data_IF_530722643668
#
_entry.id   IF_530722643668
#
_cell.length_a   1.000
_cell.length_b   1.000
_cell.length_c   1.000
_cell.angle_alpha   90.00
_cell.angle_beta   90.00
_cell.angle_gamma   90.00
#
_symmetry.space_group_name_H-M   'P 1'
#
loop_
_entity.id
_entity.type
_entity.pdbx_description
1 polymer ?
#
# COMPACT_ATOMS: atom_id res chain seq x y z
N UNK A 1 9.96 18.86 -8.24
CA UNK A 1 10.68 18.95 -6.34
C UNK A 1 11.38 18.01 -6.48
N UNK A 2 12.56 17.65 -5.53
CA UNK A 2 12.99 16.62 -5.24
C UNK A 2 12.58 15.67 -4.51
N UNK A 3 12.75 14.63 -4.48
CA UNK A 3 12.49 13.27 -3.86
C UNK A 3 12.98 13.36 -2.67
N UNK A 4 11.74 12.96 -1.94
CA UNK A 4 11.79 12.68 -0.46
C UNK A 4 11.12 11.58 0.43
N UNK A 5 11.35 11.04 0.90
CA UNK A 5 10.82 10.12 2.20
C UNK A 5 10.16 10.74 3.29
N UNK A 6 9.17 10.45 3.80
CA UNK A 6 8.66 10.78 4.90
C UNK A 6 8.45 9.13 5.59
N UNK A 7 8.05 9.01 6.54
CA UNK A 7 8.11 7.78 7.63
C UNK A 7 7.48 7.98 9.02
N UNK A 8 6.32 7.21 9.27
CA UNK A 8 6.01 7.42 10.50
C UNK A 8 6.32 5.95 11.55
N UNK A 9 7.01 6.21 12.53
CA UNK A 9 7.36 5.49 13.83
C UNK A 9 7.12 5.58 14.98
N UNK A 10 6.99 4.42 15.82
CA UNK A 10 6.59 4.64 17.40
C UNK A 10 8.07 4.86 17.92
N UNK A 11 8.12 6.13 18.29
CA UNK A 11 9.02 6.53 19.56
C UNK A 11 8.75 6.44 20.94
N UNK A 12 9.40 6.01 22.10
CA UNK A 12 8.83 6.62 23.22
C UNK A 12 7.00 6.54 23.47
N UNK A 13 6.64 5.18 22.85
CA UNK A 13 5.27 5.46 22.75
C UNK A 13 4.37 6.39 22.48
N UNK A 14 5.16 7.27 21.48
CA UNK A 14 4.58 8.58 20.70
C UNK A 14 4.38 7.81 19.23
N UNK A 15 3.50 8.39 18.33
CA UNK A 15 3.62 8.52 16.89
C UNK A 15 4.31 9.58 16.43
N UNK A 16 5.35 9.89 15.83
CA UNK A 16 5.99 10.99 15.10
C UNK A 16 6.20 10.57 14.12
N UNK A 17 6.63 11.72 13.19
CA UNK A 17 6.77 11.82 11.61
C UNK A 17 8.33 11.96 11.47
N UNK A 18 9.09 10.81 10.32
CA UNK A 18 10.97 11.56 9.98
C UNK A 18 10.90 11.50 8.51
N UNK A 19 11.32 12.14 8.62
CA UNK A 19 12.55 12.00 7.28
C UNK A 19 13.54 10.72 6.60
N UNK A 20 13.92 10.43 5.93
CA UNK A 20 14.78 9.55 5.45
C UNK A 20 15.90 10.15 4.62
N UNK A 21 16.83 10.38 6.30
CA UNK A 21 18.33 11.00 4.72
C UNK A 21 19.45 10.28 4.73
N UNK A 22 19.73 9.58 3.70
CA UNK A 22 20.81 8.66 3.74
C UNK A 22 20.19 7.28 4.49
N UNK A 23 20.73 6.84 5.55
CA UNK A 23 20.52 5.41 6.33
C UNK A 23 19.52 5.71 7.77
N UNK A 24 19.43 6.80 7.79
CA UNK A 24 18.77 7.41 9.18
C UNK A 24 17.47 7.87 9.21
N UNK A 25 16.81 7.96 10.03
CA UNK A 25 15.49 8.86 10.04
C UNK A 25 15.70 9.87 11.15
N UNK A 26 15.31 11.00 10.88
CA UNK A 26 15.94 12.04 11.31
C UNK A 26 14.41 12.63 11.11
N UNK A 27 14.28 13.33 12.80
CA UNK A 27 12.77 14.22 13.15
C UNK A 27 12.67 15.12 13.00
N UNK A 28 12.08 15.87 13.17
CA UNK A 28 11.80 17.89 12.91
C UNK A 28 12.64 18.05 14.01
N UNK A 29 12.87 17.57 15.02
CA UNK A 29 14.00 18.33 15.95
C UNK A 29 15.29 18.27 15.32
N UNK A 30 15.28 17.32 14.64
CA UNK A 30 17.47 16.79 14.04
C UNK A 30 17.53 15.77 14.74
N UNK A 31 17.03 14.85 15.50
CA UNK A 31 17.50 13.99 15.86
C UNK A 31 17.44 12.64 15.29
N UNK A 32 18.31 11.68 15.15
CA UNK A 32 18.94 10.75 14.36
C UNK A 32 18.10 9.31 14.98
N UNK A 33 17.10 8.69 14.21
CA UNK A 33 16.98 7.05 14.92
C UNK A 33 17.17 6.35 13.83
N UNK A 34 18.15 5.51 14.48
CA UNK A 34 18.56 4.20 13.44
C UNK A 34 16.85 3.62 13.04
N UNK A 35 16.87 2.98 11.13
CA UNK A 35 16.47 2.62 10.66
C UNK A 35 15.98 1.39 11.32
N UNK A 36 16.89 0.68 11.63
CA UNK A 36 16.98 -0.89 12.36
C UNK A 36 16.47 -1.34 13.66
N UNK A 37 15.80 -0.30 14.18
CA UNK A 37 15.82 0.59 15.81
C UNK A 37 14.26 0.61 15.56
N UNK A 38 13.79 1.26 14.77
CA UNK A 38 12.33 2.35 14.78
C UNK A 38 11.13 1.07 14.29
N UNK A 39 10.23 1.24 15.44
CA UNK A 39 9.20 0.45 14.86
C UNK A 39 8.28 1.25 14.12
N UNK A 40 7.99 0.92 12.94
CA UNK A 40 7.52 1.45 12.16
C UNK A 40 5.87 1.76 12.11
N UNK A 41 5.56 2.46 11.23
CA UNK A 41 3.75 2.42 11.66
C UNK A 41 3.18 2.53 9.49
N UNK A 42 2.15 2.51 9.30
CA UNK A 42 1.62 2.63 8.07
C UNK A 42 1.99 4.67 8.03
N UNK A 43 2.61 4.56 6.92
CA UNK A 43 3.18 6.45 6.67
C UNK A 43 1.81 6.95 6.32
N UNK A 44 0.70 6.56 6.63
CA UNK A 44 -0.46 7.13 6.23
C UNK A 44 -2.22 6.83 6.92
N UNK A 45 -2.86 7.55 7.24
CA UNK A 45 -3.99 6.85 7.90
C UNK A 45 -4.83 7.42 6.99
N UNK A 46 -5.46 6.48 5.86
CA UNK A 46 -6.22 6.03 4.94
C UNK A 46 -7.88 6.26 5.41
N UNK A 47 -8.68 7.27 4.52
CA UNK A 47 -10.24 6.83 5.15
C UNK A 47 -11.02 5.24 4.45
N UNK A 48 -10.04 5.09 3.24
CA UNK A 48 -10.35 3.54 2.42
C UNK A 48 -8.89 3.54 1.58
N UNK A 49 -9.12 1.84 1.81
CA UNK A 49 -8.17 1.49 0.71
C UNK A 49 -9.05 0.87 -0.78
N UNK A 50 -8.68 1.40 -1.96
CA UNK A 50 -9.39 0.73 -3.31
C UNK A 50 -8.15 -0.01 -4.23
N UNK A 51 -8.36 -0.85 -4.39
CA UNK A 51 -7.23 -1.54 -4.83
C UNK A 51 -7.66 -1.61 -6.67
N UNK A 52 -7.19 -1.63 -7.65
CA UNK A 52 -7.51 -2.21 -9.25
C UNK A 52 -7.25 -3.25 -9.82
N UNK A 53 -8.60 -4.30 -9.89
CA UNK A 53 -8.51 -5.69 -10.10
C UNK A 53 -8.13 -5.66 -11.56
N UNK A 54 -6.84 -6.91 -11.55
CA UNK A 54 -6.18 -6.97 -12.86
C UNK A 54 -5.46 -6.16 -13.25
N UNK A 55 -4.48 -5.53 -12.60
CA UNK A 55 -4.28 -4.36 -12.86
C UNK A 55 -2.68 -4.43 -14.15
N UNK A 56 -2.25 -5.69 -14.46
CA UNK A 56 -0.77 -5.92 -14.79
C UNK A 56 -1.40 -6.80 -16.00
N UNK A 57 -1.17 -6.42 -17.05
CA UNK A 57 -1.19 -7.43 -18.56
C UNK A 57 -0.46 -8.94 -18.47
N UNK A 58 0.32 -8.99 -17.73
CA UNK A 58 0.83 -10.48 -17.19
C UNK A 58 -0.03 -11.06 -16.68
N UNK A 59 -0.55 -10.74 -15.60
CA UNK A 59 -1.29 -11.31 -14.70
C UNK A 59 -2.83 -11.50 -15.28
N UNK A 60 -3.50 -10.77 -16.40
CA UNK A 60 -4.68 -11.69 -17.55
C UNK A 60 -4.41 -12.55 -18.33
N UNK A 61 -2.69 -12.40 -19.03
CA UNK A 61 -2.17 -13.78 -19.25
C UNK A 61 -2.31 -14.65 -18.35
N UNK A 62 -1.29 -14.78 -17.42
CA UNK A 62 -1.32 -15.79 -16.56
C UNK A 62 -2.49 -16.64 -15.70
N UNK A 63 -3.85 -15.60 -15.62
CA UNK A 63 -5.32 -16.00 -15.35
C UNK A 63 -5.99 -16.78 -16.90
N UNK A 64 -5.47 -16.32 -18.26
CA UNK A 64 -5.96 -17.02 -19.04
C UNK A 64 -7.46 -16.43 -19.43
N UNK A 65 -7.49 -15.23 -18.70
CA UNK A 65 -8.62 -14.32 -18.74
C UNK A 65 -8.74 -13.03 -19.89
N UNK A 66 -10.07 -12.58 -20.43
CA UNK A 66 -9.98 -11.26 -20.72
C UNK A 66 -10.02 -10.20 -20.07
N UNK A 67 -8.91 -8.63 -20.75
CA UNK A 67 -8.46 -7.76 -20.29
C UNK A 67 -9.72 -6.95 -19.98
N UNK A 68 -10.25 -6.78 -18.71
CA UNK A 68 -11.65 -5.71 -18.48
C UNK A 68 -11.60 -4.49 -19.48
N UNK A 69 -12.71 -4.06 -20.06
CA UNK A 69 -12.83 -2.83 -20.95
C UNK A 69 -12.70 -1.52 -20.26
N UNK A 70 -12.78 -1.72 -19.27
CA UNK A 70 -12.46 -0.43 -17.94
C UNK A 70 -12.13 -1.27 -16.51
N UNK A 71 -10.99 0.07 -15.98
CA UNK A 71 -10.80 -0.91 -14.79
C UNK A 71 -11.70 -1.13 -13.66
N UNK A 72 -11.64 -2.22 -12.79
CA UNK A 72 -12.49 -2.97 -12.34
C UNK A 72 -11.71 -2.83 -10.53
N UNK A 73 -12.72 -2.68 -9.76
CA UNK A 73 -12.27 -1.98 -7.96
C UNK A 73 -13.17 -2.76 -7.08
N UNK A 74 -11.99 -2.91 -6.17
CA UNK A 74 -12.48 -3.93 -4.84
C UNK A 74 -11.84 -2.88 -3.76
N UNK A 75 -12.68 -3.13 -2.48
CA UNK A 75 -12.26 -2.65 -1.39
C UNK A 75 -11.82 -3.20 -0.10
N UNK A 76 -10.52 -3.26 -0.08
CA UNK A 76 -9.59 -3.31 1.13
C UNK A 76 -10.12 -3.12 2.89
N UNK A 77 -10.82 -3.44 3.72
CA UNK A 77 -11.16 -3.01 4.91
C UNK A 77 -9.53 -2.19 5.11
N UNK A 78 -10.37 -1.10 5.76
CA UNK A 78 -9.43 -0.39 6.88
C UNK A 78 -8.27 -1.10 7.92
N UNK A 79 -9.58 -2.25 8.66
CA UNK A 79 -8.48 -3.08 9.38
C UNK A 79 -7.15 -4.09 8.76
N UNK A 80 -7.66 -4.28 7.50
CA UNK A 80 -6.31 -5.11 6.80
C UNK A 80 -5.15 -4.26 6.75
N UNK A 81 -4.84 -2.79 7.26
CA UNK A 81 -3.96 -2.02 6.95
C UNK A 81 -2.70 -2.89 7.71
N UNK A 82 -1.14 -3.31 7.37
CA UNK A 82 -0.76 -3.10 8.45
C UNK A 82 0.83 -2.71 8.08
N UNK A 83 1.83 -2.26 8.56
CA UNK A 83 3.16 -1.54 8.56
C UNK A 83 3.72 -2.30 7.84
N UNK A 84 4.56 -1.20 7.60
CA UNK A 84 6.13 -2.05 7.28
C UNK A 84 7.13 -3.06 8.24
N UNK A 85 7.34 -4.16 8.25
CA UNK A 85 7.76 -5.19 8.84
C UNK A 85 6.83 -5.31 9.85
N UNK A 86 5.14 -5.58 9.87
CA UNK A 86 4.29 -5.63 10.91
C UNK A 86 4.17 -7.52 10.35
N UNK A 87 3.68 -7.99 11.82
CA UNK A 87 3.52 -9.23 10.96
C UNK A 87 2.06 -9.40 10.27
N UNK A 88 2.60 -10.29 9.15
CA UNK A 88 1.31 -10.79 8.42
C UNK A 88 0.31 -12.13 8.85
N UNK A 89 -0.85 -12.23 9.75
CA UNK A 89 -0.96 -13.39 10.13
C UNK A 89 -1.74 -14.52 9.61
N UNK A 90 -1.84 -15.31 9.12
CA UNK A 90 -2.42 -15.91 7.84
C UNK A 90 -3.57 -16.57 8.96
N UNK A 91 -4.99 -16.36 8.67
CA UNK A 91 -5.75 -16.95 9.16
C UNK A 91 -5.52 -18.34 9.19
N UNK A 92 -5.91 -19.47 10.41
CA UNK A 92 -6.02 -20.74 10.89
C UNK A 92 -6.66 -21.81 9.35
N UNK A 93 -7.77 -21.34 8.97
CA UNK A 93 -8.08 -22.46 7.78
C UNK A 93 -7.61 -21.84 6.77
N UNK A 94 -6.64 -20.87 6.08
CA UNK A 94 -6.20 -20.48 5.13
C UNK A 94 -4.95 -21.66 4.95
N UNK A 95 -5.38 -22.62 3.50
CA UNK A 95 -3.61 -22.69 2.94
C UNK A 95 -3.01 -22.25 1.92
N UNK A 96 -3.14 -21.61 0.88
CA UNK A 96 -2.96 -20.28 0.05
C UNK A 96 -3.06 -19.02 0.64
N UNK A 97 -1.77 -18.62 0.85
CA UNK A 97 -1.57 -17.20 1.46
C UNK A 97 -1.20 -16.52 0.07
N UNK A 98 -1.72 -15.99 -0.77
CA UNK A 98 -1.01 -15.15 -1.67
C UNK A 98 -0.25 -13.68 -1.37
N UNK A 99 0.97 -13.27 -1.78
CA UNK A 99 1.27 -12.10 -1.95
C UNK A 99 1.11 -11.49 -3.36
N UNK A 100 1.40 -10.11 -3.18
CA UNK A 100 1.38 -9.33 -4.42
C UNK A 100 1.09 -8.07 -4.16
N UNK A 101 2.75 -7.73 -4.83
CA UNK A 101 3.37 -6.33 -4.35
C UNK A 101 2.62 -5.21 -5.34
N UNK A 102 2.65 -3.93 -4.87
CA UNK A 102 1.68 -2.98 -5.71
C UNK A 102 2.24 -1.69 -5.11
N UNK A 103 2.57 -0.89 -6.42
CA UNK A 103 2.41 0.54 -5.92
C UNK A 103 1.22 0.84 -5.39
N UNK A 104 1.17 2.04 -4.24
CA UNK A 104 0.13 2.38 -3.87
C UNK A 104 0.29 4.33 -4.02
N UNK A 105 -0.83 4.59 -4.48
CA UNK A 105 -0.91 5.80 -4.65
C UNK A 105 -1.99 6.65 -3.38
N UNK A 106 -1.18 7.44 -2.80
CA UNK A 106 -1.73 8.19 -1.63
C UNK A 106 -2.57 9.73 -1.96
N UNK A 107 -3.91 9.76 -2.21
CA UNK A 107 -4.71 10.54 -2.73
C UNK A 107 -4.62 11.69 -0.92
N UNK A 108 -4.09 12.61 -1.64
CA UNK A 108 -3.97 13.87 -0.27
C UNK A 108 -4.71 14.99 0.20
N UNK A 109 -6.06 15.01 -1.06
CA UNK A 109 -7.23 16.08 -0.44
C UNK A 109 -8.08 15.23 -1.39
N UNK A 110 -9.77 15.49 -0.61
CA UNK A 110 -10.96 15.30 -1.20
C UNK A 110 -11.13 15.86 -3.00
N UNK A 111 -11.05 14.99 -3.40
CA UNK A 111 -11.52 15.21 -4.93
C UNK A 111 -12.65 14.35 -5.22
N UNK A 112 -13.34 15.42 -6.81
CA UNK A 112 -14.90 14.42 -7.29
C UNK A 112 -14.68 14.93 -8.56
N UNK A 113 -14.63 14.35 -9.69
CA UNK A 113 -15.15 14.33 -11.14
C UNK A 113 -13.82 15.42 -11.66
N UNK A 114 -12.93 15.29 -11.13
CA UNK A 114 -11.55 16.06 -11.19
C UNK A 114 -11.24 15.01 -13.10
N UNK A 115 -10.34 16.17 -13.88
CA UNK A 115 -10.02 15.82 -15.02
C UNK A 115 -8.66 15.33 -14.53
N UNK A 116 -7.99 14.18 -15.83
CA UNK A 116 -7.21 13.28 -16.10
C UNK A 116 -5.87 14.54 -16.33
N UNK A 117 -5.99 15.62 -16.79
CA UNK A 117 -4.95 16.05 -16.72
C UNK A 117 -4.87 17.00 -14.86
N UNK A 118 -5.67 16.91 -13.89
CA UNK A 118 -5.53 17.77 -12.81
C UNK A 118 -5.17 16.78 -12.03
N UNK A 119 -5.27 15.30 -12.12
CA UNK A 119 -5.20 14.19 -10.92
C UNK A 119 -3.88 14.05 -10.74
N UNK A 120 -2.93 14.65 -10.77
CA UNK A 120 -1.83 14.68 -10.09
C UNK A 120 -1.53 16.17 -8.92
N UNK A 121 -2.42 16.87 -8.82
CA UNK A 121 -2.40 17.93 -8.01
C UNK A 121 -3.07 17.28 -6.58
N UNK A 122 -3.74 16.25 -6.32
CA UNK A 122 -4.49 15.58 -5.60
C UNK A 122 -3.88 14.39 -4.63
N UNK A 123 -2.61 14.02 -5.50
CA UNK A 123 -1.47 12.97 -5.21
C UNK A 123 -0.86 13.42 -3.85
N UNK A 124 -0.67 12.95 -2.74
CA UNK A 124 0.42 13.37 -2.03
C UNK A 124 1.62 12.83 -2.16
N UNK A 125 1.77 11.41 -2.82
CA UNK A 125 2.96 10.74 -2.94
C UNK A 125 2.39 9.30 -3.30
N UNK A 126 3.59 8.78 -3.21
CA UNK A 126 3.54 6.61 -3.42
C UNK A 126 4.33 6.31 -2.67
N UNK A 127 3.50 5.46 -2.20
CA UNK A 127 4.04 3.95 -1.27
C UNK A 127 4.14 2.49 -1.77
N UNK A 128 4.62 1.71 -1.15
CA UNK A 128 4.79 -0.37 -1.56
C UNK A 128 3.49 -0.33 -0.79
N UNK A 129 2.49 -1.36 -1.42
CA UNK A 129 1.71 -2.46 -0.33
C UNK A 129 1.71 -3.15 -1.36
N UNK A 130 1.65 -4.53 -0.48
CA UNK A 130 1.33 -5.94 -0.28
C UNK A 130 0.02 -6.00 -0.37
N UNK A 131 -1.01 -6.40 -1.32
CA UNK A 131 -1.99 -6.84 -1.23
C UNK A 131 -2.26 -8.57 -1.37
N UNK A 132 -2.33 -9.30 0.21
CA UNK A 132 -2.31 -10.21 0.40
C UNK A 132 -3.30 -10.96 0.25
N UNK A 133 -4.20 -12.06 0.09
CA UNK A 133 -5.40 -12.69 -0.08
C UNK A 133 -4.78 -13.98 0.04
N UNK A 134 -6.42 -14.71 0.55
CA UNK A 134 -6.91 -15.76 0.70
C UNK A 134 -7.33 -16.65 -0.05
N UNK A 135 -6.24 -17.02 -0.86
CA UNK A 135 -7.07 -17.32 -2.38
C UNK A 135 -7.52 -18.75 -2.20
N UNK A 136 -7.51 -19.39 -0.95
CA UNK A 136 -8.41 -20.52 -0.95
C UNK A 136 -10.06 -20.39 -1.00
N UNK A 137 -10.60 -18.33 -1.31
CA UNK A 137 -11.49 -18.56 -0.56
C UNK A 137 -12.36 -17.49 -2.24
N UNK A 138 -11.70 -17.59 -3.22
CA UNK A 138 -11.80 -17.22 -4.34
C UNK A 138 -13.04 -17.14 -4.89
N UNK A 139 -13.53 -18.63 -5.16
CA UNK A 139 -14.51 -19.17 -5.86
C UNK A 139 -15.84 -19.51 -4.85
N UNK A 140 -15.66 -18.69 -3.47
CA UNK A 140 -16.73 -18.97 -2.73
C UNK A 140 -17.18 -17.19 -2.09
N UNK A 141 -16.22 -16.29 -2.80
CA UNK A 141 -16.33 -14.50 -2.17
C UNK A 141 -17.02 -14.13 -3.34
N UNK A 142 -18.01 -14.92 -4.46
CA UNK A 142 -19.02 -14.41 -5.09
C UNK A 142 -18.43 -12.75 -5.80
N UNK A 143 -17.15 -12.86 -5.94
CA UNK A 143 -16.74 -11.63 -6.67
C UNK A 143 -16.72 -10.43 -5.66
N UNK A 144 -16.84 -10.12 -4.49
CA UNK A 144 -16.75 -9.15 -3.35
C UNK A 144 -15.35 -8.94 -3.35
N UNK A 145 -14.92 -10.21 -3.35
CA UNK A 145 -13.47 -9.56 -3.04
C UNK A 145 -12.69 -9.33 -1.12
N UNK A 146 -14.11 -9.69 -0.59
CA UNK A 146 -13.74 -9.02 1.08
C UNK A 146 -13.24 -10.21 1.91
N UNK A 147 -13.95 -11.27 1.88
CA UNK A 147 -12.88 -12.45 2.27
C UNK A 147 -12.08 -13.20 2.04
N UNK A 148 -11.51 -12.71 0.74
CA UNK A 148 -9.93 -13.05 0.15
C UNK A 148 -9.08 -12.29 0.59
N UNK A 149 -9.53 -10.55 0.55
CA UNK A 149 -8.54 -9.49 0.60
C UNK A 149 -8.75 -8.92 2.27
N UNK A 150 -10.16 -9.15 2.98
CA UNK A 150 -10.09 -8.31 4.22
C UNK A 150 -9.93 -8.59 5.47
N UNK A 151 -9.18 -9.88 5.68
CA UNK A 151 -8.97 -10.30 6.90
C UNK A 151 -8.06 -9.12 7.13
N UNK A 152 -7.79 -8.99 8.65
CA UNK A 152 -6.86 -8.45 9.72
C UNK A 152 -5.18 -8.47 8.81
N UNK A 153 -4.31 -7.43 8.89
CA UNK A 153 -2.90 -7.71 8.78
C UNK A 153 -3.09 -7.60 7.36
N UNK A 154 -3.56 -8.20 6.33
CA UNK A 154 -3.18 -8.49 4.71
C UNK A 154 -3.06 -7.47 3.53
N UNK A 155 -2.60 -6.57 4.31
CA UNK A 155 -2.48 -5.13 3.78
C UNK A 155 -0.98 -4.40 4.03
N UNK A 156 0.41 -4.97 4.13
CA UNK A 156 0.98 -4.15 4.48
C UNK A 156 1.46 -2.71 4.04
N UNK A 157 1.95 -1.84 4.57
CA UNK A 157 1.85 -0.28 3.41
C UNK A 157 3.35 0.13 4.06
N UNK A 158 3.95 0.65 3.39
CA UNK A 158 5.10 1.29 3.83
C UNK A 158 6.44 1.02 2.72
N UNK A 159 7.57 1.10 3.21
CA UNK A 159 8.23 2.12 4.67
C UNK A 159 7.29 3.60 4.74
N UNK A 160 7.63 4.18 3.63
CA UNK A 160 7.37 5.80 3.58
C UNK A 160 6.42 5.78 2.94
N UNK A 161 6.01 7.27 2.42
CA UNK A 161 5.22 8.28 1.53
C UNK A 161 6.22 9.18 1.05
N UNK A 162 6.78 8.61 -0.59
CA UNK A 162 7.87 9.21 -1.03
C UNK A 162 7.30 10.50 -2.03
N UNK A 163 7.52 11.54 -1.82
CA UNK A 163 6.70 12.37 -2.92
C UNK A 163 8.15 13.22 -3.80
N UNK A 164 7.64 13.56 -4.87
CA UNK A 164 8.24 14.22 -5.98
C UNK A 164 9.03 12.74 -6.95
N UNK A 165 8.23 11.90 -6.54
CA UNK A 165 9.09 10.42 -7.71
C UNK A 165 7.84 10.35 -8.60
N UNK A 166 8.66 9.87 -9.58
CA UNK A 166 8.19 9.24 -10.82
C UNK A 166 8.08 7.59 -10.69
N UNK A 167 6.77 6.99 -11.05
CA UNK A 167 6.96 5.80 -11.26
C UNK A 167 6.97 4.97 -12.08
N UNK A 168 6.90 5.71 -13.23
CA UNK A 168 7.10 5.04 -14.88
C UNK A 168 8.45 4.42 -15.38
N UNK A 169 8.26 3.67 -15.62
CA UNK A 169 8.98 2.64 -16.21
C UNK A 169 9.89 1.87 -15.21
N UNK A 170 10.01 1.96 -13.94
CA UNK A 170 9.91 1.38 -12.54
C UNK A 170 9.56 0.00 -12.70
N UNK A 171 10.78 -0.94 -12.23
CA UNK A 171 10.40 -2.26 -11.83
C UNK A 171 9.77 -2.17 -10.67
N UNK A 172 9.28 -3.30 -10.21
CA UNK A 172 8.48 -4.08 -8.80
C UNK A 172 8.81 -5.28 -8.28
N UNK A 173 9.44 -5.81 -7.07
CA UNK A 173 9.78 -7.24 -7.06
C UNK A 173 8.91 -7.23 -5.77
N UNK A 174 8.62 -8.74 -5.67
CA UNK A 174 7.72 -8.88 -4.40
C UNK A 174 8.68 -10.38 -4.05
#
# INVERSE_FOLDING_TARGET
MPTKEYRKILLNGQTIQVTLEGDELVTEDGESVDIKEAQHLPPTQPSKIICVHLNYESRVKEYITKLPPAPTYFHKPITALNSHQGDVVRPERCKWLNYEGEIAIVIGRSCRNISPADAGEYIAGYTIANDYGLHDFRDTDAGSMLRVKGSDTLCPVGPGLVTGWDFHNKGIRT
#
